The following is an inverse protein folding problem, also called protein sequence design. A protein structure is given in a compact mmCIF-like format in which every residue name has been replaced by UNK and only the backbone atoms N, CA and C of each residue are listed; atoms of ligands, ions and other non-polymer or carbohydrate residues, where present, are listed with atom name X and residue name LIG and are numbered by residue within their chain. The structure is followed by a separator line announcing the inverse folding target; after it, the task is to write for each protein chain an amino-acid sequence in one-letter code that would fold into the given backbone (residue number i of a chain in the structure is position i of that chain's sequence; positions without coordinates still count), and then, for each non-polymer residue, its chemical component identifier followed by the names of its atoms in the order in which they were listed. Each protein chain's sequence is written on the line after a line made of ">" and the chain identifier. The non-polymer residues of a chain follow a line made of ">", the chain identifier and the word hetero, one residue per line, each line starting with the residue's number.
data_IF_491940485863
#
_entry.id   IF_491940485863
#
_cell.length_a   1.000
_cell.length_b   1.000
_cell.length_c   1.000
_cell.angle_alpha   90.00
_cell.angle_beta   90.00
_cell.angle_gamma   90.00
#
_symmetry.space_group_name_H-M   'P 1'
#
loop_
_entity.id
_entity.type
_entity.pdbx_description
1 polymer ?
#
# COMPACT_ATOMS: atom_id res chain seq x y z
N UNK A 1 -14.13 -7.76 -10.73
CA UNK A 1 -14.00 -8.24 -11.97
C UNK A 1 -11.78 -7.57 -11.03
N UNK A 2 -10.85 -7.75 -11.13
CA UNK A 2 -9.72 -7.68 -10.95
C UNK A 2 -9.22 -6.65 -11.88
N UNK A 3 -9.08 -5.44 -11.76
CA UNK A 3 -8.23 -4.48 -12.22
C UNK A 3 -6.85 -4.74 -11.96
N UNK A 4 -5.55 -4.95 -12.26
CA UNK A 4 -4.81 -5.24 -12.03
C UNK A 4 -3.53 -4.75 -12.74
N UNK A 5 -2.89 -3.82 -12.93
CA UNK A 5 -1.61 -3.05 -14.01
C UNK A 5 -0.58 -3.02 -12.85
N UNK A 6 0.45 -3.63 -13.71
CA UNK A 6 1.92 -3.68 -12.95
C UNK A 6 3.04 -2.76 -13.84
N UNK A 7 3.57 -1.91 -12.35
CA UNK A 7 4.52 -0.81 -12.72
C UNK A 7 5.71 -1.59 -13.73
N UNK A 8 6.17 -0.89 -14.40
CA UNK A 8 7.66 -1.40 -14.66
C UNK A 8 8.58 -1.33 -13.82
N UNK A 9 9.79 -2.22 -13.48
CA UNK A 9 10.82 -2.33 -12.97
C UNK A 9 11.19 -0.76 -12.29
N UNK A 10 11.51 0.10 -13.14
CA UNK A 10 12.19 1.32 -13.04
C UNK A 10 11.45 2.22 -12.24
N UNK A 11 10.16 2.00 -12.38
CA UNK A 11 8.81 3.12 -11.84
C UNK A 11 8.37 2.36 -10.86
N UNK A 12 8.31 1.07 -9.91
CA UNK A 12 8.57 0.48 -9.02
C UNK A 12 9.50 0.78 -7.72
N UNK A 13 11.24 0.66 -8.57
CA UNK A 13 11.79 1.15 -8.02
C UNK A 13 12.29 2.41 -7.69
N UNK A 14 11.82 3.30 -8.40
CA UNK A 14 11.12 5.03 -7.87
C UNK A 14 10.30 5.15 -6.84
N UNK A 15 9.79 4.18 -6.65
CA UNK A 15 8.36 4.64 -5.57
C UNK A 15 8.60 4.06 -4.58
N UNK A 16 9.31 2.96 -4.72
CA UNK A 16 10.12 2.25 -3.57
C UNK A 16 10.98 2.54 -2.94
N UNK A 17 11.77 4.05 -3.70
CA UNK A 17 13.20 4.54 -3.14
C UNK A 17 12.35 5.47 -2.31
N UNK A 18 11.79 6.60 -2.95
CA UNK A 18 11.03 7.33 -2.35
C UNK A 18 9.52 7.46 -1.35
N UNK A 19 9.19 5.65 -0.60
CA UNK A 19 8.76 5.29 0.09
C UNK A 19 9.76 4.81 1.39
N UNK A 20 10.83 4.67 0.66
CA UNK A 20 11.39 4.50 1.84
C UNK A 20 12.38 5.61 2.56
N UNK A 21 12.72 6.57 1.99
CA UNK A 21 12.99 8.01 1.96
C UNK A 21 12.14 8.43 2.76
N UNK A 22 10.92 8.47 2.64
CA UNK A 22 9.67 9.06 3.13
C UNK A 22 9.55 8.95 4.51
N UNK A 23 9.59 7.26 4.66
CA UNK A 23 8.91 6.40 6.08
C UNK A 23 10.01 6.75 6.77
N UNK A 24 11.44 6.94 6.78
CA UNK A 24 12.86 7.36 7.36
C UNK A 24 12.72 5.75 8.10
N UNK A 25 14.02 5.93 9.26
CA UNK A 25 14.67 4.65 9.70
C UNK A 25 13.37 4.37 11.22
N UNK A 26 13.16 2.60 11.04
CA UNK A 26 11.91 2.11 11.83
C UNK A 26 11.05 2.24 10.74
N UNK A 27 10.96 3.08 9.93
CA UNK A 27 9.13 3.49 9.58
C UNK A 27 8.73 2.39 8.79
N UNK A 28 7.18 2.57 8.57
CA UNK A 28 6.12 1.46 8.64
C UNK A 28 5.39 2.00 7.06
N UNK A 29 5.46 0.99 5.84
CA UNK A 29 5.11 1.51 4.85
C UNK A 29 3.18 1.02 4.17
N UNK A 30 2.42 1.52 4.38
CA UNK A 30 1.65 0.29 3.51
C UNK A 30 1.57 0.10 1.71
N UNK A 31 1.56 -0.40 1.32
CA UNK A 31 1.38 -0.35 0.04
C UNK A 31 -0.47 -0.58 0.08
N UNK A 32 -1.52 0.33 -0.80
CA UNK A 32 -2.68 0.07 -0.85
C UNK A 32 -3.21 0.02 -2.30
N UNK A 33 -3.71 -1.21 -2.44
CA UNK A 33 -3.21 -1.70 -4.14
C UNK A 33 -2.12 -1.28 -5.30
N UNK A 34 -1.23 -1.72 -4.22
CA UNK A 34 0.29 -1.35 -5.37
C UNK A 34 0.73 -2.11 -4.90
N UNK A 35 0.41 -3.59 -5.53
CA UNK A 35 1.68 -4.63 -5.84
C UNK A 35 2.88 -4.46 -6.22
N UNK A 36 3.02 -4.02 -7.76
CA UNK A 36 4.41 -3.62 -7.86
C UNK A 36 5.51 -2.85 -6.80
N UNK A 37 5.44 -2.17 -6.13
CA UNK A 37 5.66 -1.07 -5.51
C UNK A 37 6.07 -2.14 -4.16
N UNK A 38 4.88 -2.72 -3.38
CA UNK A 38 5.48 -4.21 -2.57
C UNK A 38 6.43 -4.96 -2.82
N UNK A 39 6.41 -5.81 -4.03
CA UNK A 39 7.48 -6.40 -4.19
C UNK A 39 8.83 -6.03 -4.78
N UNK A 40 8.96 -4.50 -5.10
CA UNK A 40 9.79 -4.29 -5.24
C UNK A 40 10.43 -3.53 -3.48
N UNK A 41 10.17 -3.10 -2.85
CA UNK A 41 10.29 -2.85 -1.57
C UNK A 41 10.97 -4.35 -0.75
N UNK A 42 9.95 -4.91 -0.87
CA UNK A 42 10.43 -7.19 -0.15
C UNK A 42 11.96 -6.71 -1.05
N UNK A 43 12.09 -6.85 -2.18
CA UNK A 43 13.53 -6.83 -3.05
C UNK A 43 14.98 -5.98 -2.37
N UNK A 44 14.52 -5.23 -1.60
CA UNK A 44 15.38 -4.30 -0.93
C UNK A 44 16.27 -4.52 0.28
N UNK A 45 15.04 -5.61 0.54
CA UNK A 45 15.63 -6.16 2.33
C UNK A 45 16.07 -5.21 2.85
N UNK A 46 14.96 -4.67 3.40
CA UNK A 46 15.55 -3.46 4.45
C UNK A 46 15.06 -3.85 6.00
N UNK A 47 15.87 -4.50 6.54
CA UNK A 47 15.38 -5.01 8.04
C UNK A 47 14.74 -3.98 8.98
N UNK A 48 15.43 -2.67 8.90
CA UNK A 48 14.78 -2.05 9.63
C UNK A 48 13.42 -0.89 9.43
N UNK A 49 12.65 -1.56 8.39
CA UNK A 49 11.58 -1.10 7.60
C UNK A 49 10.03 -2.00 7.49
N UNK A 50 9.45 -1.97 8.22
CA UNK A 50 7.97 -2.98 7.84
C UNK A 50 7.25 -2.43 7.00
N UNK A 51 6.79 -3.37 5.79
CA UNK A 51 6.09 -2.92 4.53
C UNK A 51 4.45 -4.29 4.99
N UNK A 52 3.74 -3.20 4.00
CA UNK A 52 2.03 -3.86 4.44
C UNK A 52 1.76 -4.22 2.98
N UNK A 53 0.76 -4.81 2.65
CA UNK A 53 0.35 -4.50 0.92
C UNK A 53 -1.77 -5.21 1.67
N UNK A 54 -1.96 -4.39 1.16
CA UNK A 54 -3.26 -4.16 1.72
C UNK A 54 -3.85 -4.55 -0.04
N UNK A 55 -4.58 -5.73 -0.05
CA UNK A 55 -4.97 -6.58 -1.86
C UNK A 55 -6.01 -7.20 -1.29
N UNK A 56 -6.43 -7.03 -2.77
CA UNK A 56 -8.07 -7.92 -2.89
C UNK A 56 -7.55 -9.46 -3.46
N UNK A 57 -6.35 -9.11 -3.92
CA UNK A 57 -5.92 -10.46 -4.55
C UNK A 57 -5.51 -11.45 -3.69
N UNK A 58 -6.33 -12.64 -3.28
CA UNK A 58 -6.01 -13.58 -2.17
C UNK A 58 -4.72 -14.25 -2.40
N UNK A 59 -3.74 -13.92 -3.60
CA UNK A 59 -2.68 -14.65 -3.64
C UNK A 59 -1.36 -13.84 -3.19
N UNK A 60 -1.42 -12.85 -2.64
CA UNK A 60 -0.97 -12.09 -1.26
C UNK A 60 -0.74 -13.16 0.03
N UNK A 61 -1.70 -13.43 -0.03
CA UNK A 61 -1.66 -14.20 1.52
C UNK A 61 -0.54 -14.85 1.76
N UNK A 62 0.29 -15.03 0.68
CA UNK A 62 1.43 -15.58 0.81
C UNK A 62 2.63 -15.27 1.84
N UNK A 63 2.28 -14.02 1.68
CA UNK A 63 2.84 -12.84 2.53
C UNK A 63 2.82 -13.07 3.95
N UNK A 64 1.89 -13.66 4.42
CA UNK A 64 1.25 -13.66 5.99
C UNK A 64 0.65 -12.84 6.76
N UNK A 65 1.96 -12.24 7.35
CA UNK A 65 1.42 -11.27 8.23
C UNK A 65 0.68 -9.51 8.16
N UNK A 66 1.91 -9.83 7.06
CA UNK A 66 2.04 -8.64 5.74
C UNK A 66 1.06 -8.31 4.97
N UNK A 67 0.55 -9.41 4.69
CA UNK A 67 -1.09 -9.09 3.76
C UNK A 67 -1.84 -8.85 5.06
N UNK A 68 -2.81 -8.02 4.39
CA UNK A 68 -3.84 -7.29 4.73
C UNK A 68 -4.94 -7.51 3.31
N UNK A 69 -6.14 -8.36 3.51
CA UNK A 69 -7.11 -8.75 2.46
C UNK A 69 -7.83 -7.37 2.55
N UNK A 70 -7.93 -6.44 1.41
CA UNK A 70 -8.18 -5.44 1.51
C UNK A 70 -9.59 -5.25 0.23
N UNK A 71 -10.74 -4.72 0.54
CA UNK A 71 -11.80 -4.19 -0.48
C UNK A 71 -12.25 -3.05 -0.18
N UNK A 72 -11.86 -2.33 -1.06
CA UNK A 72 -12.03 -1.06 -1.64
C UNK A 72 -14.08 -0.32 -1.41
N UNK A 73 -14.58 -1.45 -1.69
CA UNK A 73 -15.76 -1.17 -1.33
C UNK A 73 -15.92 -1.26 0.28
N UNK A 74 -15.65 -1.89 0.79
CA UNK A 74 -15.51 -1.83 2.65
C UNK A 74 -13.86 -1.19 3.20
N UNK A 75 -14.09 0.16 2.75
CA UNK A 75 -12.58 0.79 2.69
C UNK A 75 -12.04 0.45 4.40
N UNK A 76 -12.71 0.52 4.96
CA UNK A 76 -12.34 0.62 7.15
C UNK A 76 -12.72 -0.59 7.27
N UNK A 77 -13.08 -1.94 6.60
CA UNK A 77 -12.77 -3.19 7.02
C UNK A 77 -11.67 -4.29 7.12
N UNK A 78 -10.81 -3.45 8.01
CA UNK A 78 -9.86 -3.77 8.25
C UNK A 78 -9.56 -4.53 9.89
N UNK A 79 -8.72 -5.71 9.70
CA UNK A 79 -7.85 -5.97 10.80
C UNK A 79 -7.83 -5.43 11.91
N UNK A 80 -8.77 -5.93 13.44
CA UNK A 80 -8.03 -4.81 14.46
C UNK A 80 -6.75 -4.60 14.58
N UNK A 81 -5.54 -5.55 14.04
CA UNK A 81 -4.16 -5.40 14.30
C UNK A 81 -3.87 -3.78 13.55
N UNK A 82 -4.57 -3.48 12.37
CA UNK A 82 -4.42 -2.01 11.77
C UNK A 82 -4.79 -0.94 12.76
N UNK A 83 -3.93 -0.17 13.28
CA UNK A 83 -4.34 0.87 14.21
C UNK A 83 -4.25 2.21 13.46
N UNK A 84 -5.57 3.19 14.13
CA UNK A 84 -5.38 4.10 12.90
C UNK A 84 -4.02 5.17 12.65
N UNK A 85 -3.83 5.55 12.06
CA UNK A 85 -2.63 6.62 12.37
C UNK A 85 -1.21 5.95 12.24
N UNK A 86 -1.30 4.75 11.09
CA UNK A 86 0.46 3.76 12.42
C UNK A 86 1.21 3.62 11.16
N UNK A 87 0.94 4.34 9.79
CA UNK A 87 1.78 4.15 8.94
C UNK A 87 2.29 5.23 8.42
N UNK A 88 4.07 5.62 8.81
CA UNK A 88 4.61 6.99 8.10
C UNK A 88 4.51 7.41 6.92
N UNK A 89 4.08 6.62 5.64
CA UNK A 89 3.81 6.43 4.54
C UNK A 89 2.72 5.48 3.92
N UNK A 90 1.63 6.13 3.26
CA UNK A 90 0.87 5.35 2.41
C UNK A 90 0.90 5.21 1.31
N UNK A 91 1.66 4.45 0.18
CA UNK A 91 1.38 4.33 -1.35
C UNK A 91 -0.12 3.64 -1.49
N UNK A 92 -0.56 4.27 -2.50
CA UNK A 92 -1.83 3.74 -2.64
C UNK A 92 -1.62 3.98 -4.51
N UNK A 93 -2.00 2.86 -5.31
CA UNK A 93 -2.52 2.50 -6.25
C UNK A 93 -3.93 2.20 -7.08
N UNK A 94 -5.65 2.55 -6.47
CA UNK A 94 -6.69 2.06 -6.84
C UNK A 94 -6.95 1.93 -7.67
N UNK A 95 -7.37 0.70 -7.64
CA UNK A 95 -7.69 0.17 -9.20
C UNK A 95 -8.98 0.49 -10.09
N UNK A 96 -9.04 1.72 -9.90
CA UNK A 96 -10.02 2.31 -10.99
C UNK A 96 -10.21 3.80 -10.65
N UNK A 97 -10.05 4.44 -11.95
CA UNK A 97 -10.32 6.30 -11.54
C UNK A 97 -11.27 6.81 -11.51
N UNK A 98 -12.35 5.64 -10.64
CA UNK A 98 -13.49 6.29 -10.81
C UNK A 98 -13.82 7.57 -9.34
N UNK A 99 -14.51 8.14 -9.70
CA UNK A 99 -14.59 9.07 -8.14
C UNK A 99 -14.89 8.06 -6.94
N UNK A 100 -16.06 7.55 -7.08
CA UNK A 100 -16.31 6.61 -6.14
C UNK A 100 -15.01 5.72 -5.36
N UNK A 101 -14.19 4.93 -6.55
CA UNK A 101 -13.13 4.17 -5.59
C UNK A 101 -12.08 5.14 -5.49
N UNK A 102 -11.68 6.38 -5.92
CA UNK A 102 -10.86 7.59 -5.72
C UNK A 102 -11.03 8.08 -4.14
N UNK A 103 -12.74 8.16 -3.73
CA UNK A 103 -13.35 8.56 -2.69
C UNK A 103 -13.10 7.59 -1.44
N UNK A 104 -13.61 6.05 -1.87
CA UNK A 104 -13.02 5.02 -0.85
C UNK A 104 -11.60 4.55 -0.48
N UNK A 105 -10.94 4.77 -1.21
CA UNK A 105 -9.67 4.48 -1.05
C UNK A 105 -8.91 5.81 -0.36
N UNK A 106 -9.29 7.23 -0.66
CA UNK A 106 -8.89 8.19 0.54
C UNK A 106 -9.63 7.84 1.99
N UNK A 107 -10.31 7.26 2.04
CA UNK A 107 -10.79 6.77 3.54
C UNK A 107 -10.05 6.20 4.23
N UNK A 108 -9.58 5.03 3.46
CA UNK A 108 -8.46 4.03 3.86
C UNK A 108 -7.12 4.33 4.35
N UNK A 109 -6.93 5.42 3.08
CA UNK A 109 -5.21 6.68 2.75
C UNK A 109 -5.30 6.87 4.69
N UNK A 110 -6.82 8.14 4.58
CA UNK A 110 -6.52 9.08 5.52
C UNK A 110 -7.21 7.97 7.27
N UNK A 111 -6.92 7.09 7.31
CA UNK A 111 -7.54 5.60 8.65
C UNK A 111 -5.85 5.53 8.45
N UNK A 112 -5.04 5.31 7.87
CA UNK A 112 -3.58 4.75 8.07
C UNK A 112 -2.59 5.65 7.82
N UNK A 113 -2.55 6.19 7.45
CA UNK A 113 -1.44 7.66 7.11
C UNK A 113 -1.16 8.53 8.75
N UNK A 114 0.24 8.76 8.81
CA UNK A 114 0.95 10.00 9.58
C UNK A 114 0.48 11.31 9.57
N UNK A 115 0.59 11.16 7.64
CA UNK A 115 0.43 12.25 7.38
C UNK A 115 1.17 12.29 5.66
N UNK A 116 2.12 11.29 5.52
CA UNK A 116 2.76 11.23 3.89
C UNK A 116 2.08 10.40 3.21
N UNK A 117 1.79 11.00 1.95
CA UNK A 117 0.48 9.58 0.57
C UNK A 117 2.12 9.81 0.38
N UNK A 118 1.41 8.78 -0.90
CA UNK A 118 2.35 8.91 -2.59
C UNK A 118 0.90 8.21 -3.32
N UNK A 119 0.21 8.89 -4.01
CA UNK A 119 -1.20 8.10 -5.12
C UNK A 119 -0.58 8.45 -6.16
N UNK A 120 -0.17 7.03 -7.07
CA UNK A 120 0.37 7.31 -8.23
C UNK A 120 -0.62 6.10 -9.30
N UNK A 121 -1.27 6.39 -10.06
CA UNK A 121 -2.82 5.62 -10.70
C UNK A 121 -2.61 5.70 -12.31
N UNK A 122 -1.18 4.96 -12.55
CA UNK A 122 -1.01 4.59 -14.07
C UNK A 122 -0.04 6.01 -14.58
#
# INVERSE_FOLDING_TARGET
>A
QLSQFWYSQDTALRLATEAVAAAGERGRIACVSAPSVYQKLRSLHREDISVYIFEYDKRFAIYGEEYIFYDYNNPLDLPEKIATHSFDIVIADPPYLSKECLRKTSETIKYLTQGKILLCTG
#
